data_IF_846608099705
#
_entry.id   IF_846608099705
#
_cell.length_a   1.000
_cell.length_b   1.000
_cell.length_c   1.000
_cell.angle_alpha   90.00
_cell.angle_beta   90.00
_cell.angle_gamma   90.00
#
_symmetry.space_group_name_H-M   'P 1'
#
loop_
_entity.id
_entity.type
_entity.pdbx_description
1 polymer ?
#
# COMPACT_ATOMS: atom_id res chain seq x y z
N UNK A 1 -18.10 32.75 -31.27
CA UNK A 1 -18.28 32.00 -31.99
C UNK A 1 -16.83 31.74 -33.31
N UNK A 2 -16.16 30.89 -32.68
CA UNK A 2 -15.63 30.14 -33.91
C UNK A 2 -15.26 28.93 -33.53
N UNK A 3 -16.26 27.72 -34.35
CA UNK A 3 -15.76 26.00 -34.03
C UNK A 3 -14.46 25.92 -34.74
N UNK A 4 -13.61 24.78 -34.04
CA UNK A 4 -12.02 24.76 -34.69
C UNK A 4 -12.95 22.94 -35.07
N UNK A 5 -13.04 23.01 -36.66
CA UNK A 5 -13.48 21.71 -37.39
C UNK A 5 -11.78 20.68 -37.30
N UNK A 6 -12.18 19.19 -37.06
CA UNK A 6 -11.57 18.39 -37.46
C UNK A 6 -10.71 17.29 -36.25
N UNK A 7 -11.17 16.34 -36.28
CA UNK A 7 -10.32 15.19 -35.83
C UNK A 7 -11.95 14.07 -36.16
N UNK A 8 -11.66 13.26 -36.82
CA UNK A 8 -12.66 12.26 -37.24
C UNK A 8 -12.60 10.91 -36.58
N UNK A 9 -13.17 10.69 -35.96
CA UNK A 9 -14.01 9.16 -35.16
C UNK A 9 -13.77 8.08 -36.47
N UNK A 10 -12.67 6.86 -35.77
CA UNK A 10 -12.73 5.78 -36.19
C UNK A 10 -13.58 5.04 -35.18
N UNK A 11 -14.51 4.28 -35.61
CA UNK A 11 -15.29 3.23 -35.38
C UNK A 11 -15.42 2.01 -36.20
N UNK A 12 -15.10 1.27 -35.36
CA UNK A 12 -14.99 -0.26 -35.69
C UNK A 12 -15.37 -1.10 -34.09
N UNK A 13 -16.47 -2.20 -33.91
CA UNK A 13 -17.87 -2.62 -34.79
C UNK A 13 -18.28 -3.24 -33.92
N UNK A 14 -20.10 -3.14 -33.67
CA UNK A 14 -20.86 -3.23 -32.97
C UNK A 14 -21.31 -4.93 -32.62
N UNK A 15 -20.93 -5.34 -31.56
CA UNK A 15 -21.89 -7.08 -31.52
C UNK A 15 -21.90 -7.43 -30.09
N UNK A 16 -23.47 -7.62 -30.46
CA UNK A 16 -24.36 -8.29 -29.60
C UNK A 16 -24.80 -7.98 -27.84
N UNK A 17 -25.70 -6.90 -28.32
CA UNK A 17 -26.84 -7.41 -26.92
C UNK A 17 -27.13 -8.70 -26.59
N UNK A 18 -27.44 -9.35 -25.30
CA UNK A 18 -27.32 -10.41 -25.10
C UNK A 18 -28.11 -10.21 -23.36
N UNK A 19 -29.17 -10.15 -23.37
CA UNK A 19 -30.55 -10.41 -22.70
C UNK A 19 -29.74 -10.43 -20.94
N UNK A 20 -30.62 -9.30 -20.16
CA UNK A 20 -31.07 -9.51 -18.83
C UNK A 20 -31.26 -11.70 -18.76
N UNK A 21 -31.02 -11.28 -17.05
CA UNK A 21 -31.67 -12.11 -16.54
C UNK A 21 -31.19 -12.51 -14.93
N UNK A 22 -31.99 -11.99 -14.18
CA UNK A 22 -31.58 -11.91 -12.81
C UNK A 22 -31.49 -13.27 -11.71
N UNK A 23 -30.81 -13.04 -10.51
CA UNK A 23 -31.05 -13.65 -9.51
C UNK A 23 -31.11 -15.48 -9.36
N UNK A 24 -30.34 -15.99 -8.38
CA UNK A 24 -30.87 -16.71 -7.46
C UNK A 24 -30.27 -18.40 -7.69
N UNK A 25 -29.29 -18.67 -6.83
CA UNK A 25 -29.57 -20.24 -5.92
C UNK A 25 -28.11 -20.14 -4.90
N UNK A 26 -28.46 -20.05 -3.83
CA UNK A 26 -27.56 -20.85 -2.87
C UNK A 26 -27.59 -21.60 -2.48
N UNK A 27 -26.52 -22.28 -1.92
CA UNK A 27 -26.10 -23.65 -1.04
C UNK A 27 -25.33 -24.71 -2.05
N UNK A 28 -23.91 -24.20 -1.31
CA UNK A 28 -22.99 -25.47 -1.47
C UNK A 28 -21.47 -25.32 -0.63
N UNK A 29 -21.90 -25.03 0.46
CA UNK A 29 -21.25 -25.28 1.16
C UNK A 29 -20.82 -26.64 1.83
N UNK A 30 -19.14 -26.55 1.38
CA UNK A 30 -18.39 -27.66 1.49
C UNK A 30 -17.34 -27.21 0.69
N UNK A 31 -16.24 -27.02 2.20
CA UNK A 31 -14.59 -26.98 2.51
C UNK A 31 -14.18 -25.79 2.60
N UNK A 32 -14.31 -24.83 3.46
CA UNK A 32 -12.91 -23.89 4.24
C UNK A 32 -12.11 -24.41 3.59
N UNK A 33 -11.36 -23.65 2.80
CA UNK A 33 -10.15 -23.76 2.45
C UNK A 33 -10.01 -21.96 3.22
N UNK A 34 -9.02 -21.80 4.54
CA UNK A 34 -9.06 -21.02 5.33
C UNK A 34 -7.93 -19.89 3.98
N UNK A 35 -8.63 -19.02 3.62
CA UNK A 35 -7.74 -18.05 2.73
C UNK A 35 -6.63 -17.60 3.62
N UNK A 36 -5.57 -18.05 3.77
CA UNK A 36 -4.14 -18.25 4.19
C UNK A 36 -4.09 -16.43 4.55
N UNK A 37 -4.79 -16.27 5.83
CA UNK A 37 -3.83 -15.01 6.37
C UNK A 37 -2.28 -15.26 5.84
N UNK A 38 -1.80 -14.76 5.07
CA UNK A 38 -0.62 -14.75 4.28
C UNK A 38 0.69 -14.43 5.51
N UNK A 39 0.91 -15.81 6.51
CA UNK A 39 1.46 -15.48 7.09
C UNK A 39 2.31 -13.86 7.48
N UNK A 40 1.59 -13.20 8.35
CA UNK A 40 2.62 -11.90 8.80
C UNK A 40 3.42 -11.55 8.71
N UNK A 41 4.38 -11.87 7.97
CA UNK A 41 5.84 -11.72 8.33
C UNK A 41 5.19 -10.23 8.79
N UNK A 42 5.43 -10.07 10.21
CA UNK A 42 5.77 -8.70 11.09
C UNK A 42 6.56 -7.74 10.42
N UNK A 43 7.38 -8.10 9.61
CA UNK A 43 8.49 -7.28 8.87
C UNK A 43 8.19 -7.51 7.40
N UNK A 44 8.30 -5.99 6.58
CA UNK A 44 7.87 -5.98 5.27
C UNK A 44 8.96 -6.89 4.60
N UNK A 45 8.39 -6.81 3.14
CA UNK A 45 9.66 -7.17 2.27
C UNK A 45 10.91 -6.13 2.34
N UNK A 46 12.48 -6.68 2.33
CA UNK A 46 13.88 -6.00 2.11
C UNK A 46 13.06 -4.99 1.41
N UNK A 47 12.65 -4.68 0.01
CA UNK A 47 12.81 -3.92 -0.89
C UNK A 47 12.11 -2.97 0.20
N UNK A 48 11.24 -2.86 0.96
CA UNK A 48 10.54 -1.62 1.73
C UNK A 48 11.38 -1.31 2.50
N UNK A 49 12.21 -0.20 2.20
CA UNK A 49 13.13 0.61 3.42
C UNK A 49 12.75 1.46 4.13
N UNK A 50 12.93 2.25 5.59
CA UNK A 50 13.27 2.83 6.07
C UNK A 50 14.40 3.81 6.45
N UNK A 51 14.23 5.02 6.03
CA UNK A 51 15.67 6.07 6.45
C UNK A 51 15.67 7.09 7.32
N UNK A 52 16.69 7.05 8.51
CA UNK A 52 16.04 7.73 9.34
C UNK A 52 17.04 9.74 8.87
N UNK A 53 16.25 9.66 9.38
CA UNK A 53 16.78 11.56 8.89
C UNK A 53 16.62 12.52 10.57
N UNK A 54 17.92 12.68 10.60
CA UNK A 54 18.13 13.39 12.00
C UNK A 54 17.55 14.80 12.25
N UNK A 55 17.05 15.23 12.94
CA UNK A 55 16.69 16.84 13.04
C UNK A 55 15.73 17.39 14.59
N UNK A 56 15.45 18.34 14.70
CA UNK A 56 15.22 18.80 15.96
C UNK A 56 13.57 17.82 16.34
N UNK A 57 12.92 17.62 15.50
CA UNK A 57 11.97 16.50 15.15
C UNK A 57 12.30 15.00 14.07
N UNK A 58 13.00 13.99 14.41
CA UNK A 58 13.35 13.40 13.99
C UNK A 58 12.20 12.80 12.60
N UNK A 59 12.89 12.15 11.67
CA UNK A 59 11.97 12.24 10.27
C UNK A 59 12.49 10.07 9.73
N UNK A 60 11.63 9.40 9.57
CA UNK A 60 11.63 8.30 9.15
C UNK A 60 11.12 8.80 7.43
N UNK A 61 11.81 8.47 6.11
CA UNK A 61 11.32 8.57 4.99
C UNK A 61 11.35 6.59 4.78
N UNK A 62 9.92 6.16 4.23
CA UNK A 62 9.77 4.98 4.20
C UNK A 62 9.69 4.87 2.43
N UNK A 63 10.27 3.96 2.27
CA UNK A 63 10.68 4.12 0.30
C UNK A 63 10.18 2.80 -0.37
N UNK A 64 9.48 2.08 -0.82
CA UNK A 64 8.78 1.26 -1.36
C UNK A 64 9.69 0.92 -2.66
N UNK A 65 10.94 0.25 -2.66
CA UNK A 65 11.96 0.10 -4.13
C UNK A 65 11.51 -1.37 -4.67
N UNK A 66 10.57 -2.16 -4.71
CA UNK A 66 10.12 -3.62 -4.93
C UNK A 66 9.61 -3.38 -6.02
N UNK A 67 9.93 -4.47 -6.68
CA UNK A 67 9.91 -4.32 -8.65
C UNK A 67 9.27 -5.94 -8.95
N UNK A 68 8.84 -6.21 -10.35
CA UNK A 68 8.59 -7.51 -10.69
C UNK A 68 7.09 -7.82 -9.94
N UNK A 69 7.08 -8.92 -9.69
CA UNK A 69 5.86 -9.68 -8.65
C UNK A 69 5.80 -8.66 -7.18
N UNK A 70 6.78 -8.13 -6.86
CA UNK A 70 6.77 -7.54 -5.40
C UNK A 70 6.10 -6.28 -5.31
N UNK A 71 6.38 -5.44 -6.52
CA UNK A 71 5.59 -4.61 -6.78
C UNK A 71 4.37 -3.86 -6.35
N UNK A 72 3.94 -4.01 -5.16
CA UNK A 72 2.62 -3.68 -5.02
C UNK A 72 2.70 -2.89 -3.55
N UNK A 73 1.51 -2.50 -3.23
CA UNK A 73 1.40 -1.32 -2.42
C UNK A 73 1.70 -2.39 -1.25
N UNK A 74 2.04 -1.96 0.06
CA UNK A 74 2.79 -2.30 1.71
C UNK A 74 1.95 -1.16 2.75
N UNK A 75 1.17 -2.03 3.46
CA UNK A 75 0.89 -1.03 4.51
C UNK A 75 1.92 -1.33 5.47
N UNK A 76 2.96 -0.18 5.89
CA UNK A 76 3.36 0.13 7.34
C UNK A 76 3.06 0.58 8.09
N UNK A 77 4.00 0.55 9.45
CA UNK A 77 4.44 1.63 10.51
C UNK A 77 5.31 1.85 10.57
N UNK A 78 6.28 2.90 11.18
CA UNK A 78 7.43 2.92 12.01
C UNK A 78 7.54 2.65 13.50
N UNK A 79 8.60 1.78 13.96
CA UNK A 79 8.35 1.70 15.58
C UNK A 79 9.84 2.46 15.96
N UNK A 80 9.25 3.34 16.45
CA UNK A 80 9.88 4.51 17.23
C UNK A 80 10.57 4.44 18.49
N UNK A 81 11.79 4.19 18.95
CA UNK A 81 12.28 4.07 20.00
C UNK A 81 12.60 5.38 20.82
N UNK A 82 12.18 5.64 22.45
CA UNK A 82 12.05 6.81 22.77
C UNK A 82 12.95 6.77 23.99
N UNK A 83 13.89 7.14 23.79
CA UNK A 83 15.18 6.78 24.61
C UNK A 83 15.75 5.77 24.88
N UNK A 84 15.69 5.16 25.95
CA UNK A 84 15.97 3.94 25.89
C UNK A 84 15.30 2.47 26.20
N UNK A 85 14.34 2.52 26.85
CA UNK A 85 13.46 1.69 26.30
C UNK A 85 11.87 1.53 26.28
N UNK A 86 10.95 3.03 26.07
CA UNK A 86 9.96 3.39 25.74
C UNK A 86 9.83 3.25 24.20
N UNK A 87 8.87 2.38 23.52
CA UNK A 87 8.38 2.28 22.35
C UNK A 87 6.96 2.97 21.64
N UNK A 88 7.10 3.31 20.71
CA UNK A 88 6.00 4.11 20.20
C UNK A 88 6.11 4.09 18.53
N UNK A 89 4.51 3.26 17.83
CA UNK A 89 4.65 3.10 16.53
C UNK A 89 4.13 4.16 16.01
N UNK A 90 3.92 4.45 14.31
CA UNK A 90 3.14 5.45 13.70
C UNK A 90 1.77 4.81 13.43
N UNK A 91 1.07 5.73 13.13
CA UNK A 91 -0.04 5.16 12.52
C UNK A 91 0.23 4.26 11.09
N UNK A 92 -0.94 3.28 10.40
CA UNK A 92 -0.64 2.55 9.58
C UNK A 92 -0.61 3.35 8.05
N UNK A 93 0.40 3.33 7.46
CA UNK A 93 0.19 3.69 6.26
C UNK A 93 0.61 2.75 4.79
N UNK A 94 0.04 3.36 3.68
CA UNK A 94 0.16 2.32 2.48
C UNK A 94 0.98 3.27 2.09
N UNK A 95 2.16 2.50 1.50
CA UNK A 95 3.22 2.88 0.50
C UNK A 95 3.03 1.99 -0.81
N UNK A 96 3.28 2.96 -2.33
CA UNK A 96 2.63 2.13 -3.63
C UNK A 96 4.49 1.98 -3.82
N UNK A 97 4.25 0.93 -4.50
CA UNK A 97 5.83 1.04 -5.74
C UNK A 97 6.49 2.43 -6.29
N UNK A 98 7.96 2.30 -6.02
CA UNK A 98 8.47 3.54 -6.31
C UNK A 98 7.94 4.84 -5.70
N UNK A 99 7.69 4.88 -4.57
CA UNK A 99 6.71 5.67 -3.66
C UNK A 99 7.78 6.00 -2.58
N UNK A 100 8.16 7.01 -1.93
CA UNK A 100 8.06 7.58 -0.65
C UNK A 100 7.76 8.13 -0.19
N UNK A 101 7.15 7.81 1.06
CA UNK A 101 6.28 8.37 2.57
C UNK A 101 7.01 8.48 3.93
N UNK A 102 6.65 10.04 4.51
CA UNK A 102 7.67 10.34 5.37
C UNK A 102 6.60 10.39 6.34
N UNK A 103 7.27 9.66 8.04
CA UNK A 103 6.42 9.85 9.00
C UNK A 103 7.32 10.67 10.02
N UNK A 104 7.07 11.15 11.04
CA UNK A 104 7.97 12.08 11.84
C UNK A 104 7.58 11.30 13.61
N UNK A 105 9.01 11.27 13.67
CA UNK A 105 9.05 11.12 15.32
C UNK A 105 8.39 11.91 16.51
N UNK A 106 8.30 11.70 17.48
CA UNK A 106 7.66 12.72 18.07
C UNK A 106 8.54 13.74 19.40
N UNK A 107 9.59 13.34 19.28
CA UNK A 107 10.65 13.79 20.54
C UNK A 107 12.06 13.27 19.80
N UNK A 108 13.16 14.74 20.30
CA UNK A 108 13.99 14.95 19.33
C UNK A 108 15.09 13.05 19.31
N UNK A 109 14.74 12.52 20.17
CA UNK A 109 15.54 11.42 20.75
C UNK A 109 14.90 10.05 20.68
N UNK A 110 13.90 10.69 19.43
CA UNK A 110 13.10 9.09 19.08
C UNK A 110 14.40 8.55 17.76
N UNK A 111 14.73 7.29 17.75
CA UNK A 111 14.99 6.44 16.80
C UNK A 111 13.84 5.29 16.49
N UNK A 112 15.17 5.02 15.06
CA UNK A 112 13.74 4.08 14.46
C UNK A 112 14.44 2.26 15.02
N UNK A 113 13.30 1.69 15.52
CA UNK A 113 13.91 0.38 16.07
C UNK A 113 13.56 -0.65 15.30
N UNK A 114 12.31 -0.68 14.58
CA UNK A 114 11.45 -1.43 13.15
C UNK A 114 11.04 -0.78 12.37
N UNK A 115 10.79 -1.26 11.81
CA UNK A 115 10.02 -1.63 10.29
C UNK A 115 8.75 -2.62 10.36
N UNK A 116 7.28 -2.00 11.02
CA UNK A 116 6.59 -3.17 10.78
C UNK A 116 5.52 -3.52 9.91
N UNK A 117 4.47 -4.72 9.69
CA UNK A 117 4.13 -4.24 8.47
C UNK A 117 2.41 -3.90 9.28
N UNK A 118 1.48 -3.57 8.56
CA UNK A 118 -0.04 -3.94 9.23
C UNK A 118 -0.95 -4.58 7.70
#
# INVERSE_FOLDING_TARGET
MIFIKGVTMRARKPLAAGALTAAAAIAATGLLAPTASAADTKTPPSCVTAKYTWGWVPKATVTNNCAGDQAKTYNVKVKWLIGYETYRTSECFAVAPNESKETSGHYETDTIAALESC
#
